data_IF_246874003494
#
_entry.id   IF_246874003494
#
_cell.length_a   1.000
_cell.length_b   1.000
_cell.length_c   1.000
_cell.angle_alpha   90.00
_cell.angle_beta   90.00
_cell.angle_gamma   90.00
#
_symmetry.space_group_name_H-M   'P 1'
#
loop_
_entity.id
_entity.type
_entity.pdbx_description
1 polymer ?
#
# COMPACT_ATOMS: atom_id res chain seq x y z
N UNK A 1 -18.26 11.17 25.27
CA UNK A 1 -17.36 12.30 24.28
C UNK A 1 -16.55 11.38 23.19
N UNK A 2 -17.03 11.20 22.12
CA UNK A 2 -16.08 10.42 20.77
C UNK A 2 -14.48 11.32 20.58
N UNK A 3 -13.99 10.41 21.17
CA UNK A 3 -12.28 10.69 20.62
C UNK A 3 -12.38 10.34 19.37
N UNK A 4 -11.97 11.01 18.56
CA UNK A 4 -11.84 10.66 17.10
C UNK A 4 -10.99 10.18 16.59
N UNK A 5 -10.38 8.90 16.18
CA UNK A 5 -9.41 8.52 15.98
C UNK A 5 -8.03 9.21 15.80
N UNK A 6 -8.36 10.26 15.11
CA UNK A 6 -7.37 11.33 14.14
C UNK A 6 -6.70 11.60 15.60
N UNK A 7 -7.20 11.44 16.73
CA UNK A 7 -6.93 12.87 17.70
C UNK A 7 -5.75 11.29 18.74
N UNK A 8 -6.18 10.55 18.73
CA UNK A 8 -5.29 8.92 18.95
C UNK A 8 -4.16 8.91 18.01
N UNK A 9 -4.18 9.28 16.98
CA UNK A 9 -3.00 9.08 15.88
C UNK A 9 -1.94 10.22 15.96
N UNK A 10 -2.83 11.50 16.18
CA UNK A 10 -1.56 12.42 16.38
C UNK A 10 -0.81 12.51 16.96
N UNK A 11 -1.46 11.42 18.78
CA UNK A 11 -0.71 11.54 19.36
C UNK A 11 0.59 10.88 19.34
N UNK A 12 0.31 9.81 18.89
CA UNK A 12 1.69 8.56 18.99
C UNK A 12 2.44 9.38 17.36
N UNK A 13 1.91 9.88 16.22
CA UNK A 13 2.64 10.23 15.20
C UNK A 13 3.92 11.12 15.82
N UNK A 14 5.09 10.21 15.55
CA UNK A 14 6.35 10.75 15.44
C UNK A 14 6.27 11.76 14.32
N UNK A 15 5.51 12.04 13.88
CA UNK A 15 5.30 13.33 12.12
C UNK A 15 5.47 14.39 12.43
N UNK A 16 3.97 15.01 12.82
CA UNK A 16 4.32 16.28 13.81
C UNK A 16 5.24 17.03 14.31
N UNK A 17 6.62 15.63 15.32
CA UNK A 17 7.30 16.09 16.08
C UNK A 17 8.58 16.13 15.02
N UNK A 18 8.42 15.95 14.14
CA UNK A 18 9.51 15.57 13.46
C UNK A 18 10.78 17.30 13.38
N UNK A 19 11.44 17.08 13.17
CA UNK A 19 12.39 18.86 13.31
C UNK A 19 12.89 18.83 11.76
N UNK A 20 13.49 18.12 11.40
CA UNK A 20 13.35 18.74 9.86
C UNK A 20 12.34 18.22 8.81
N UNK A 21 12.02 19.53 8.45
CA UNK A 21 10.67 19.64 6.89
C UNK A 21 10.54 18.83 5.99
N UNK A 22 12.35 18.97 5.67
CA UNK A 22 12.91 18.02 4.39
C UNK A 22 12.11 16.64 4.24
N UNK A 23 12.03 15.72 5.52
CA UNK A 23 11.60 14.51 5.87
C UNK A 23 9.72 14.43 6.11
N UNK A 24 9.20 15.39 6.71
CA UNK A 24 7.59 15.75 6.54
C UNK A 24 7.15 16.16 5.06
N UNK A 25 8.05 16.61 3.96
CA UNK A 25 7.96 17.04 2.59
C UNK A 25 7.97 16.03 1.79
N UNK A 26 8.65 14.82 2.24
CA UNK A 26 8.93 13.47 1.23
C UNK A 26 7.01 12.67 1.07
N UNK A 27 5.77 13.62 1.90
CA UNK A 27 4.44 12.98 1.80
C UNK A 27 3.59 14.24 1.28
N UNK A 28 2.18 13.15 1.12
CA UNK A 28 1.59 13.78 0.63
C UNK A 28 0.97 14.90 1.24
N UNK A 29 0.51 16.32 0.53
CA UNK A 29 0.55 17.47 1.35
C UNK A 29 -0.56 17.88 2.52
N UNK A 30 -1.44 16.67 2.90
CA UNK A 30 -2.23 16.37 3.79
C UNK A 30 -1.40 15.94 5.41
N UNK A 31 -0.19 14.80 5.18
CA UNK A 31 0.49 14.83 5.76
C UNK A 31 1.51 15.64 6.11
N UNK A 32 1.17 17.01 6.58
CA UNK A 32 2.01 17.76 6.74
C UNK A 32 2.15 18.45 7.80
N UNK A 33 3.19 19.14 8.44
CA UNK A 33 2.82 19.92 10.19
C UNK A 33 2.25 21.18 9.34
N UNK A 34 1.11 21.74 9.80
CA UNK A 34 0.44 22.62 9.80
C UNK A 34 1.31 24.13 9.25
N UNK A 35 1.09 24.64 8.37
CA UNK A 35 2.42 26.12 8.37
C UNK A 35 3.95 25.92 8.00
N UNK A 36 4.01 24.55 7.28
CA UNK A 36 5.30 24.50 6.98
C UNK A 36 5.67 24.95 5.53
N UNK A 37 4.63 25.49 5.26
CA UNK A 37 5.20 25.91 3.54
C UNK A 37 4.49 25.60 2.25
N UNK A 38 4.92 25.77 1.18
CA UNK A 38 4.33 25.41 0.35
C UNK A 38 3.89 23.80 -0.05
N UNK A 39 2.68 23.01 -0.37
CA UNK A 39 2.66 21.92 -1.06
C UNK A 39 3.50 20.77 -1.55
N UNK A 40 4.21 19.94 -1.32
CA UNK A 40 5.37 19.20 -2.11
C UNK A 40 4.39 19.33 -3.61
N UNK A 41 5.35 18.69 -4.76
CA UNK A 41 4.50 17.76 -5.64
C UNK A 41 3.95 17.25 -5.88
N UNK A 42 3.91 16.36 -6.55
CA UNK A 42 3.25 14.78 -7.05
C UNK A 42 4.20 14.17 -6.78
N UNK A 43 5.32 14.59 -7.32
CA UNK A 43 6.23 13.67 -7.90
C UNK A 43 7.74 13.79 -6.53
N UNK A 44 7.19 14.31 -5.74
CA UNK A 44 8.15 15.02 -4.43
C UNK A 44 6.99 13.65 -3.05
N UNK A 45 5.96 13.60 -3.17
CA UNK A 45 5.26 12.77 -2.62
C UNK A 45 6.12 11.25 -2.85
N UNK A 46 6.44 10.71 -2.03
CA UNK A 46 5.76 9.18 -1.19
C UNK A 46 5.11 8.66 -0.70
N UNK A 47 4.68 7.37 -0.59
CA UNK A 47 3.95 6.90 0.67
C UNK A 47 4.10 5.47 0.43
N UNK A 48 4.49 4.45 1.59
CA UNK A 48 4.77 3.00 1.75
C UNK A 48 3.53 2.58 2.43
N UNK A 49 3.02 1.32 1.37
CA UNK A 49 1.70 0.66 2.15
C UNK A 49 1.63 -1.05 2.16
N UNK A 50 1.33 -1.73 2.99
CA UNK A 50 1.82 -3.32 3.32
C UNK A 50 -0.07 -3.62 2.77
N UNK A 51 -0.30 -4.59 2.02
CA UNK A 51 -1.04 -5.62 1.66
C UNK A 51 -0.66 -6.88 1.52
N UNK A 52 -1.91 -7.88 2.60
CA UNK A 52 -1.73 -9.45 1.88
C UNK A 52 -2.53 -9.47 0.61
N UNK A 53 -3.80 -8.61 0.48
CA UNK A 53 -4.18 -9.17 -0.92
C UNK A 53 -3.41 -8.43 -2.54
N UNK A 54 -3.06 -9.80 -3.28
CA UNK A 54 -2.24 -9.42 -4.36
C UNK A 54 -2.26 -7.91 -4.70
N UNK A 55 -3.59 -8.09 -5.04
CA UNK A 55 -3.63 -6.54 -5.88
C UNK A 55 -4.56 -5.23 -4.94
N UNK A 56 -5.07 -5.84 -3.71
CA UNK A 56 -5.99 -3.98 -3.32
C UNK A 56 -4.43 -3.12 -2.83
N UNK A 57 -5.04 -1.94 -2.72
CA UNK A 57 -3.83 -1.03 -2.57
C UNK A 57 -5.36 0.15 -1.87
N UNK A 58 -5.27 0.35 -0.60
CA UNK A 58 -6.33 1.81 0.48
C UNK A 58 -5.06 2.65 0.42
N UNK A 59 -5.99 3.48 0.62
CA UNK A 59 -5.04 5.08 1.13
C UNK A 59 -6.51 5.85 1.69
N UNK A 60 -6.47 6.55 2.75
CA UNK A 60 -7.15 7.94 3.47
C UNK A 60 -7.41 8.83 2.67
N UNK A 61 -6.57 9.09 1.66
CA UNK A 61 -6.79 10.18 0.75
C UNK A 61 -6.51 9.48 -0.86
N UNK A 62 -7.27 9.96 -1.93
CA UNK A 62 -6.85 9.96 -3.13
C UNK A 62 -5.67 10.98 -4.00
N UNK A 63 -4.53 11.27 -3.05
CA UNK A 63 -3.31 11.79 -4.04
C UNK A 63 -2.77 11.36 -4.70
N UNK A 64 -2.09 12.11 -5.65
CA UNK A 64 -1.28 11.72 -6.82
C UNK A 64 0.29 12.17 -6.53
N UNK A 65 1.18 10.84 -6.77
CA UNK A 65 2.62 10.54 -6.15
C UNK A 65 3.13 9.14 -6.41
N UNK A 66 4.33 8.83 -5.74
CA UNK A 66 5.03 7.79 -5.67
C UNK A 66 4.03 6.79 -4.74
N UNK A 67 3.81 5.61 -4.90
CA UNK A 67 3.87 4.70 -3.88
C UNK A 67 4.81 3.32 -3.94
N UNK A 68 4.97 2.77 -2.74
CA UNK A 68 5.84 1.60 -2.36
C UNK A 68 4.42 0.75 -1.64
N UNK A 69 4.58 -0.67 -2.73
CA UNK A 69 3.37 -1.14 -2.09
C UNK A 69 4.00 -2.89 -2.02
N UNK A 70 4.28 -2.96 -0.52
CA UNK A 70 4.70 -4.23 0.03
C UNK A 70 3.53 -5.31 -0.26
N UNK A 71 3.81 -6.23 -0.43
CA UNK A 71 2.52 -7.61 -0.65
C UNK A 71 3.44 -8.69 0.22
N UNK A 72 2.55 -8.87 1.42
CA UNK A 72 3.32 -10.08 2.78
C UNK A 72 2.28 -11.09 2.67
N UNK A 73 2.82 -12.24 2.82
CA UNK A 73 1.83 -13.43 3.17
C UNK A 73 2.07 -13.90 4.40
N UNK A 74 1.39 -14.59 5.18
CA UNK A 74 1.51 -15.04 6.77
C UNK A 74 1.73 -16.18 6.24
N UNK A 75 3.13 -16.99 6.96
CA UNK A 75 3.39 -18.45 6.38
C UNK A 75 3.67 -19.56 7.74
N UNK A 76 2.85 -19.65 8.70
CA UNK A 76 3.17 -20.10 9.95
C UNK A 76 3.83 -21.22 10.24
N UNK A 77 3.50 -22.14 9.15
CA UNK A 77 4.45 -23.17 8.81
C UNK A 77 5.92 -22.86 8.93
N UNK A 78 6.59 -21.49 8.14
CA UNK A 78 7.52 -21.30 7.98
C UNK A 78 8.08 -22.02 7.00
N UNK A 79 7.46 -22.61 5.86
CA UNK A 79 7.46 -23.54 4.39
C UNK A 79 8.41 -22.77 3.84
N UNK A 80 8.22 -21.35 3.81
CA UNK A 80 8.83 -20.24 2.46
C UNK A 80 10.15 -20.06 2.41
N UNK A 81 10.43 -20.13 4.21
CA UNK A 81 11.67 -19.32 4.71
C UNK A 81 11.96 -19.54 6.39
N UNK A 82 12.40 -20.41 6.67
CA UNK A 82 12.58 -20.90 8.35
C UNK A 82 12.64 -19.63 9.19
N UNK A 83 12.18 -19.82 10.50
CA UNK A 83 11.92 -18.41 11.13
C UNK A 83 11.07 -17.05 10.92
N UNK A 84 10.71 -17.45 9.68
CA UNK A 84 9.91 -15.95 8.82
C UNK A 84 9.02 -16.43 9.10
N UNK A 85 7.79 -15.81 9.63
CA UNK A 85 6.35 -16.36 9.63
C UNK A 85 5.38 -15.15 8.80
N UNK A 86 6.16 -14.43 8.37
CA UNK A 86 5.88 -13.25 7.76
C UNK A 86 6.73 -13.07 6.30
N UNK A 87 6.06 -13.24 5.38
CA UNK A 87 7.34 -13.18 3.96
C UNK A 87 6.63 -12.17 3.00
N UNK A 88 7.44 -11.29 2.43
CA UNK A 88 7.63 -10.29 1.82
C UNK A 88 7.57 -11.13 0.10
N UNK A 89 6.63 -11.17 -0.89
CA UNK A 89 6.72 -12.14 -1.79
C UNK A 89 6.66 -11.10 -2.77
N UNK A 90 6.60 -9.89 -2.73
CA UNK A 90 6.29 -8.97 -4.20
C UNK A 90 6.43 -7.03 -3.80
N UNK A 91 7.26 -6.57 -4.18
CA UNK A 91 6.91 -5.03 -4.03
C UNK A 91 6.68 -4.33 -5.23
N UNK A 92 5.61 -3.72 -5.61
CA UNK A 92 5.60 -2.37 -6.44
C UNK A 92 6.07 -1.04 -6.38
N UNK A 93 7.02 -0.87 -7.00
CA UNK A 93 6.82 1.18 -7.26
C UNK A 93 6.45 1.95 -8.48
N UNK A 94 5.21 2.65 -8.01
CA UNK A 94 4.06 3.07 -9.16
C UNK A 94 3.70 4.62 -8.45
N UNK A 95 3.90 5.23 -9.53
CA UNK A 95 3.48 6.05 -9.32
C UNK A 95 1.93 6.42 -9.91
N UNK A 96 1.10 6.94 -9.29
CA UNK A 96 -0.62 7.35 -9.21
C UNK A 96 -1.23 8.27 -9.10
N UNK A 97 -1.81 8.94 -10.11
CA UNK A 97 -2.62 9.53 -10.04
C UNK A 97 -4.08 10.07 -9.18
N UNK A 98 -4.39 10.84 -9.28
CA UNK A 98 -5.56 11.10 -8.28
C UNK A 98 -7.13 10.78 -8.82
N UNK A 99 -6.92 10.16 -10.50
CA UNK A 99 -8.00 9.39 -11.24
C UNK A 99 -8.04 7.95 -10.79
N UNK A 100 -6.70 7.76 -10.20
CA UNK A 100 -6.60 6.38 -10.69
C UNK A 100 -7.25 5.55 -9.11
N UNK A 101 -7.90 5.95 -7.72
CA UNK A 101 -8.56 6.36 -6.79
C UNK A 101 -9.96 5.87 -7.04
N UNK A 102 -10.75 5.25 -6.07
CA UNK A 102 -12.14 5.30 -6.18
C UNK A 102 -12.35 5.07 -4.70
N UNK A 103 -13.95 6.03 -4.74
CA UNK A 103 -13.79 6.21 -3.44
C UNK A 103 -14.85 4.87 -2.95
N UNK A 104 -14.47 4.46 -1.49
CA UNK A 104 -15.14 3.20 -1.48
C UNK A 104 -16.15 3.46 -0.04
N UNK A 105 -17.10 3.49 -0.40
CA UNK A 105 -17.96 4.57 0.68
C UNK A 105 -18.03 3.69 2.24
N UNK A 106 -18.39 4.40 3.26
CA UNK A 106 -18.88 4.51 4.19
C UNK A 106 -20.55 4.09 4.45
N UNK A 107 -20.92 3.36 5.02
CA UNK A 107 -22.46 3.22 4.88
C UNK A 107 -22.59 4.11 5.52
N UNK A 108 -22.15 5.27 5.89
CA UNK A 108 -22.64 6.40 6.58
C UNK A 108 -23.02 7.91 5.44
N UNK A 109 -23.66 8.03 4.79
CA UNK A 109 -23.78 9.07 4.29
C UNK A 109 -22.87 10.54 4.37
N UNK A 110 -22.55 11.15 2.90
CA UNK A 110 -21.68 12.63 2.47
C UNK A 110 -21.86 13.44 4.00
N UNK A 111 -22.93 13.77 5.10
CA UNK A 111 -23.32 14.23 5.63
C UNK A 111 -22.44 14.00 7.10
N UNK A 112 -22.63 12.99 7.61
CA UNK A 112 -21.98 12.68 8.91
C UNK A 112 -20.93 12.46 9.23
N UNK A 113 -20.37 13.42 9.28
CA UNK A 113 -18.59 13.81 9.98
C UNK A 113 -17.95 13.22 10.54
N UNK A 114 -17.03 12.39 10.43
CA UNK A 114 -16.19 11.41 11.55
C UNK A 114 -15.56 10.08 11.15
N UNK A 115 -15.78 9.63 10.30
CA UNK A 115 -15.53 8.98 9.58
C UNK A 115 -14.36 8.69 8.37
N UNK A 116 -13.02 8.34 8.82
CA UNK A 116 -11.94 8.50 7.56
C UNK A 116 -12.36 8.12 6.38
N UNK A 117 -12.29 9.20 5.15
CA UNK A 117 -12.57 8.54 4.00
C UNK A 117 -11.42 7.47 3.51
N UNK A 118 -12.16 6.30 2.55
CA UNK A 118 -11.06 5.23 1.96
C UNK A 118 -10.94 5.36 0.50
N UNK A 119 -9.79 5.30 -0.16
CA UNK A 119 -9.78 5.06 -1.31
C UNK A 119 -9.62 3.89 -1.73
N UNK A 120 -9.98 3.31 -2.56
CA UNK A 120 -9.30 1.77 -3.20
C UNK A 120 -8.58 2.14 -4.54
N UNK A 121 -7.68 1.72 -5.16
CA UNK A 121 -7.27 1.32 -6.50
C UNK A 121 -7.92 1.23 -7.14
N UNK A 122 -8.67 1.41 -8.45
CA UNK A 122 -9.22 1.48 -9.56
C UNK A 122 -8.37 0.36 -10.39
N UNK A 123 -9.25 -0.78 -10.86
CA UNK A 123 -8.54 -1.57 -11.74
C UNK A 123 -7.34 -1.87 -11.17
N UNK A 124 -6.53 -2.43 -10.43
CA UNK A 124 -5.27 -2.81 -9.44
C UNK A 124 -4.59 -3.52 -9.90
N UNK A 125 -5.03 -4.67 -10.63
CA UNK A 125 -4.32 -5.49 -11.28
C UNK A 125 -3.70 -5.21 -12.36
N UNK A 126 -4.55 -4.31 -12.90
CA UNK A 126 -3.86 -3.61 -14.28
C UNK A 126 -2.60 -2.73 -14.25
N UNK A 127 -3.27 -1.95 -12.91
CA UNK A 127 -2.30 -0.63 -13.05
C UNK A 127 -0.81 -1.53 -12.38
N UNK A 128 -0.68 -2.32 -11.45
CA UNK A 128 0.11 -2.75 -10.73
C UNK A 128 1.12 -3.75 -11.79
N UNK A 129 0.43 -4.04 -13.02
CA UNK A 129 1.24 -4.84 -14.13
C UNK A 129 2.64 -4.33 -14.29
N UNK A 130 3.52 -4.87 -14.27
CA UNK A 130 4.72 -4.38 -14.99
C UNK A 130 5.63 -3.85 -13.88
N UNK A 131 5.22 -3.16 -12.60
CA UNK A 131 5.74 -2.22 -11.68
C UNK A 131 6.20 -3.06 -10.38
N UNK A 132 6.23 -4.12 -10.63
CA UNK A 132 7.44 -5.01 -9.45
C UNK A 132 8.72 -5.48 -9.82
N UNK A 133 9.32 -4.35 -8.63
CA UNK A 133 10.84 -4.20 -8.42
C UNK A 133 11.61 -5.34 -7.70
N UNK A 134 10.87 -6.36 -7.30
CA UNK A 134 10.60 -7.72 -5.95
C UNK A 134 9.64 -8.72 -6.74
N UNK A 135 9.93 -9.86 -6.76
CA UNK A 135 8.80 -10.89 -7.08
C UNK A 135 9.61 -12.09 -6.37
N UNK A 136 9.04 -12.88 -5.29
CA UNK A 136 9.64 -14.41 -5.19
C UNK A 136 9.08 -15.14 -6.19
N UNK A 137 9.89 -15.85 -6.65
CA UNK A 137 9.89 -17.02 -7.83
C UNK A 137 8.55 -18.14 -7.05
N UNK A 138 8.94 -18.69 -6.20
CA UNK A 138 8.43 -19.43 -5.24
C UNK A 138 6.97 -19.24 -4.84
N UNK A 139 6.65 -17.86 -4.65
CA UNK A 139 5.48 -17.72 -4.70
C UNK A 139 4.66 -17.37 -6.05
N UNK A 140 2.78 -18.25 -5.82
CA UNK A 140 2.18 -17.59 -7.09
C UNK A 140 1.06 -17.24 -6.79
N UNK A 141 -0.10 -16.64 -7.38
CA UNK A 141 -1.26 -16.48 -7.16
C UNK A 141 -1.97 -17.15 -7.38
N UNK A 142 -2.78 -18.00 -7.22
CA UNK A 142 -4.09 -19.05 -7.16
C UNK A 142 -5.19 -18.40 -6.45
N UNK A 143 -6.65 -18.54 -7.09
CA UNK A 143 -7.82 -18.63 -6.51
C UNK A 143 -8.18 -16.94 -5.85
N UNK A 144 -6.79 -16.11 -6.15
CA UNK A 144 -6.92 -14.66 -5.96
C UNK A 144 -5.95 -14.59 -4.35
N UNK A 145 -5.75 -15.61 -4.25
CA UNK A 145 -4.08 -15.40 -3.22
C UNK A 145 -3.04 -16.00 -3.45
N UNK A 146 -2.17 -15.11 -2.47
CA UNK A 146 -0.44 -15.74 -2.75
C UNK A 146 -0.52 -16.65 -1.76
N UNK A 147 0.19 -18.17 -2.50
CA UNK A 147 0.44 -19.17 -1.91
C UNK A 147 1.80 -19.50 -2.22
N UNK A 148 2.56 -20.67 -1.56
CA UNK A 148 3.89 -21.15 -2.43
C UNK A 148 3.19 -22.00 -3.57
N UNK A 149 4.75 -21.86 -4.65
CA UNK A 149 5.04 -22.85 -5.84
C UNK A 149 4.64 -24.23 -4.98
N UNK A 150 3.93 -25.07 -4.59
CA UNK A 150 4.64 -26.29 -4.92
C UNK A 150 5.00 -27.05 -5.88
N UNK A 151 6.01 -27.71 -5.71
CA UNK A 151 6.42 -28.38 -6.80
C UNK A 151 5.88 -29.40 -8.18
N UNK A 152 5.41 -28.95 -9.21
CA UNK A 152 6.42 -29.51 -10.48
C UNK A 152 7.02 -29.06 -11.19
N UNK A 153 8.26 -29.39 -11.25
CA UNK A 153 9.02 -29.13 -12.66
C UNK A 153 8.27 -30.23 -13.84
N UNK A 154 7.32 -29.61 -14.64
CA UNK A 154 7.49 -30.13 -15.42
C UNK A 154 8.92 -29.80 -16.13
N UNK A 155 9.45 -30.95 -16.46
CA UNK A 155 10.62 -31.32 -17.42
C UNK A 155 10.26 -30.36 -18.95
N UNK A 156 11.08 -29.57 -19.46
CA UNK A 156 11.11 -29.14 -20.65
C UNK A 156 10.74 -30.06 -21.87
N UNK A 157 9.24 -30.68 -22.13
CA UNK A 157 8.89 -31.49 -23.15
C UNK A 157 8.57 -30.40 -24.27
N UNK A 158 10.11 -29.94 -25.09
CA UNK A 158 10.19 -29.32 -26.11
C UNK A 158 8.98 -29.65 -27.20
N UNK A 159 8.89 -28.90 -27.94
CA UNK A 159 7.82 -28.75 -29.13
C UNK A 159 8.24 -27.38 -29.96
N UNK A 160 9.25 -27.23 -30.84
CA UNK A 160 9.31 -26.37 -31.81
C UNK A 160 8.40 -25.15 -32.18
#
# INVERSE_FOLDING_TARGET
>A
MSASSERALHSVSNYEKHKHADTAQQRFPDLRRKGSGLNPSPQDCLESKASKRPWALQSHYDHAGWYIVWRYLVDPTETLEPGKPVVVWRVDIIFLEKQDWKYESSTAGAAGGGRTHTFGLSEAAKRLRGHAVYRRADVVIRGGKPIPRNGNHDEDSGTE
#
